data_IF_765286642709
#
_entry.id   IF_765286642709
#
_cell.length_a   1.000
_cell.length_b   1.000
_cell.length_c   1.000
_cell.angle_alpha   90.00
_cell.angle_beta   90.00
_cell.angle_gamma   90.00
#
_symmetry.space_group_name_H-M   'P 1'
#
loop_
_entity.id
_entity.type
_entity.pdbx_description
1 polymer ?
#
# COMPACT_ATOMS: atom_id res chain seq x y z
N UNK A 1 6.51 16.57 33.23
CA UNK A 1 7.56 15.64 32.94
C UNK A 1 6.11 14.78 33.10
N UNK A 2 5.33 13.91 32.14
CA UNK A 2 4.55 12.43 32.44
C UNK A 2 5.01 11.58 32.46
N UNK A 3 5.07 10.50 33.06
CA UNK A 3 5.74 9.18 32.84
C UNK A 3 5.23 8.39 32.05
N UNK A 4 6.06 8.18 30.85
CA UNK A 4 5.09 7.38 29.62
C UNK A 4 4.64 6.28 29.71
N UNK A 5 4.84 5.62 30.67
CA UNK A 5 4.28 4.61 31.75
C UNK A 5 3.08 4.49 32.39
N UNK A 6 2.67 5.60 32.50
CA UNK A 6 0.98 5.92 32.94
C UNK A 6 -0.29 4.93 31.92
N UNK A 7 -0.52 4.14 32.73
CA UNK A 7 -2.24 3.53 32.06
C UNK A 7 -3.04 4.84 31.36
N UNK A 8 -2.97 3.82 29.88
CA UNK A 8 -4.29 4.26 29.47
C UNK A 8 -5.62 4.56 29.99
N UNK A 9 -6.09 5.67 29.84
CA UNK A 9 -7.13 5.81 30.78
C UNK A 9 -7.97 6.84 30.04
N UNK A 10 -9.40 7.19 30.30
CA UNK A 10 -10.72 7.70 29.90
C UNK A 10 -9.52 9.32 29.54
N UNK A 11 -9.11 9.41 31.00
CA UNK A 11 -8.52 10.81 31.44
C UNK A 11 -7.43 11.22 30.03
N UNK A 12 -6.94 9.83 29.85
CA UNK A 12 -5.30 10.14 29.08
C UNK A 12 -6.21 10.46 27.49
N UNK A 13 -7.47 9.67 27.01
CA UNK A 13 -7.63 9.56 25.51
C UNK A 13 -8.38 11.45 25.81
N UNK A 14 -9.19 11.28 26.62
CA UNK A 14 -9.67 13.49 26.71
C UNK A 14 -8.31 14.18 26.70
N UNK A 15 -7.04 13.86 27.03
CA UNK A 15 -6.04 14.79 26.69
C UNK A 15 -5.93 14.54 25.42
N UNK A 16 -5.35 13.14 25.23
CA UNK A 16 -4.73 13.33 23.78
C UNK A 16 -5.73 13.81 22.34
N UNK A 17 -7.42 13.82 22.64
CA UNK A 17 -7.88 14.63 21.78
C UNK A 17 -7.67 16.06 21.70
N UNK A 18 -7.45 16.93 22.86
CA UNK A 18 -7.42 18.21 22.58
C UNK A 18 -5.93 18.98 22.57
N UNK A 19 -4.91 17.80 22.32
CA UNK A 19 -3.70 18.60 22.05
C UNK A 19 -3.29 18.48 20.31
N UNK A 20 -2.67 19.49 19.80
CA UNK A 20 -2.54 19.75 18.66
C UNK A 20 -1.47 18.47 17.78
N UNK A 21 -1.83 18.37 16.31
CA UNK A 21 -0.91 17.89 15.77
C UNK A 21 0.98 17.60 16.02
N UNK A 22 1.48 18.42 16.26
CA UNK A 22 2.75 18.72 16.36
C UNK A 22 3.01 18.01 17.84
N UNK A 23 2.18 18.14 19.02
CA UNK A 23 2.45 17.53 20.16
C UNK A 23 2.23 16.08 20.35
N UNK A 24 0.81 15.74 19.17
CA UNK A 24 0.56 14.07 19.36
C UNK A 24 1.61 13.25 18.49
N UNK A 25 2.27 14.08 17.54
CA UNK A 25 3.29 13.68 16.34
C UNK A 25 4.34 13.33 17.11
N UNK A 26 4.67 14.58 18.10
CA UNK A 26 5.93 14.34 19.19
C UNK A 26 6.24 13.18 20.00
N UNK A 27 4.82 12.93 20.62
CA UNK A 27 4.64 11.74 21.59
C UNK A 27 4.79 10.13 21.40
N UNK A 28 4.13 10.35 19.34
CA UNK A 28 4.51 9.47 18.49
C UNK A 28 5.83 9.19 18.38
N UNK A 29 6.83 10.23 18.25
CA UNK A 29 7.94 10.00 17.94
C UNK A 29 8.94 9.04 18.81
N UNK A 30 8.56 10.18 20.20
CA UNK A 30 9.26 9.47 21.40
C UNK A 30 8.73 8.39 22.07
N UNK A 31 7.37 8.20 21.80
CA UNK A 31 7.30 6.27 21.98
C UNK A 31 7.78 5.61 21.26
N UNK A 32 7.66 5.44 19.80
CA UNK A 32 8.45 4.81 18.57
C UNK A 32 9.97 4.35 19.20
N UNK A 33 10.78 5.76 19.66
CA UNK A 33 11.99 5.40 20.11
C UNK A 33 12.05 4.82 20.99
N UNK A 34 11.04 4.61 22.06
CA UNK A 34 11.43 3.41 23.14
C UNK A 34 11.33 2.08 23.19
N UNK A 35 10.18 2.16 22.06
CA UNK A 35 9.93 0.39 21.44
C UNK A 35 11.21 0.18 20.62
N UNK A 36 11.71 1.04 19.69
CA UNK A 36 13.15 0.62 19.09
C UNK A 36 14.25 0.03 19.94
N UNK A 37 14.12 0.90 21.36
CA UNK A 37 15.52 1.08 22.27
C UNK A 37 15.58 -0.91 22.73
N UNK A 38 14.44 -1.38 22.75
CA UNK A 38 14.50 -2.13 23.20
C UNK A 38 15.10 -2.96 24.64
N UNK A 39 15.13 -2.21 26.07
CA UNK A 39 15.53 -2.14 26.99
C UNK A 39 13.98 -2.55 27.72
N UNK A 40 12.98 -2.76 27.23
CA UNK A 40 11.79 -2.80 27.92
C UNK A 40 11.22 -3.95 28.57
N UNK A 41 10.46 -4.30 29.37
CA UNK A 41 9.53 -5.28 29.84
C UNK A 41 9.09 -5.32 28.49
N UNK A 42 8.89 -7.27 28.39
CA UNK A 42 7.18 -7.58 27.53
C UNK A 42 5.76 -6.49 28.06
N UNK A 43 5.16 -6.40 28.84
CA UNK A 43 4.12 -5.88 29.29
C UNK A 43 4.56 -4.16 29.02
N UNK A 44 5.89 -3.43 29.33
CA UNK A 44 5.88 -2.09 28.90
C UNK A 44 6.00 -1.68 27.63
N UNK A 45 6.34 -2.97 26.47
CA UNK A 45 6.67 -3.22 25.14
C UNK A 45 5.11 -2.81 24.80
N UNK A 46 4.07 -4.10 24.98
CA UNK A 46 3.18 -4.13 24.66
C UNK A 46 2.39 -2.52 25.25
N UNK A 47 2.18 -2.02 26.30
CA UNK A 47 1.65 -1.20 26.76
C UNK A 47 2.07 0.51 25.62
N UNK A 48 3.28 0.41 25.20
CA UNK A 48 4.17 1.49 24.64
C UNK A 48 3.09 1.38 22.86
N UNK A 49 3.30 -0.07 22.53
CA UNK A 49 2.60 -0.41 21.11
C UNK A 49 1.87 0.04 21.32
N UNK A 50 0.34 -0.08 21.91
CA UNK A 50 -0.95 0.32 22.49
C UNK A 50 -1.14 1.76 22.05
N UNK A 51 -0.18 2.40 22.83
CA UNK A 51 -0.14 4.28 23.12
C UNK A 51 0.14 4.66 21.26
N UNK A 52 1.06 3.49 20.85
CA UNK A 52 1.98 4.33 19.28
C UNK A 52 0.77 4.22 18.77
N UNK A 53 0.15 3.13 18.60
CA UNK A 53 -1.36 3.29 17.72
C UNK A 53 -2.62 4.03 18.19
N UNK A 54 -2.82 4.44 19.19
CA UNK A 54 -3.70 5.57 19.61
C UNK A 54 -2.93 6.84 19.09
N UNK A 55 -1.39 7.10 19.53
CA UNK A 55 -0.97 8.47 19.11
C UNK A 55 -1.10 8.42 17.81
N UNK A 56 -0.46 7.42 16.53
CA UNK A 56 -0.87 7.62 15.00
C UNK A 56 -2.16 7.76 14.55
N UNK A 57 -2.73 6.91 15.31
CA UNK A 57 -4.31 7.44 15.01
C UNK A 57 -4.92 8.94 15.29
N UNK A 58 -4.57 9.13 16.05
CA UNK A 58 -4.84 10.86 16.68
C UNK A 58 -4.22 11.49 14.92
N UNK A 59 -3.17 11.41 15.13
CA UNK A 59 -2.28 12.37 14.10
C UNK A 59 -2.94 12.10 12.61
N UNK A 60 -3.68 10.93 12.16
CA UNK A 60 -4.58 10.51 10.89
C UNK A 60 -5.49 11.35 11.06
N UNK A 61 -6.16 10.61 12.42
CA UNK A 61 -8.00 12.22 12.16
C UNK A 61 -7.46 13.79 12.10
N UNK A 62 -6.34 14.25 12.91
CA UNK A 62 -5.97 15.93 12.76
C UNK A 62 -5.34 15.98 11.62
N UNK A 63 -4.94 14.85 10.48
CA UNK A 63 -4.79 15.65 9.14
C UNK A 63 -5.82 15.61 8.17
N UNK A 64 -6.99 14.42 8.36
CA UNK A 64 -8.08 14.84 7.99
C UNK A 64 -8.68 15.57 7.61
N UNK A 65 -8.93 15.75 9.58
CA UNK A 65 -10.06 17.32 10.00
C UNK A 65 -8.97 18.33 9.11
N UNK A 66 -7.78 18.60 8.84
CA UNK A 66 -7.05 20.05 9.00
C UNK A 66 -7.51 20.02 6.40
N UNK A 67 -7.59 18.70 6.56
CA UNK A 67 -7.76 18.64 4.79
C UNK A 67 -9.45 18.91 4.50
N UNK A 68 -10.19 18.50 5.50
CA UNK A 68 -11.96 18.80 5.04
C UNK A 68 -12.11 20.14 5.34
N UNK A 69 -11.32 21.04 6.23
CA UNK A 69 -11.09 22.14 6.54
C UNK A 69 -10.67 22.98 4.99
N UNK A 70 -9.76 22.65 4.25
CA UNK A 70 -8.48 23.46 3.27
C UNK A 70 -9.79 22.88 2.36
N UNK A 71 -10.52 21.73 1.92
CA UNK A 71 -11.28 21.78 0.80
C UNK A 71 -12.63 22.62 1.13
N UNK A 72 -13.16 23.02 2.01
CA UNK A 72 -14.22 23.74 2.29
C UNK A 72 -13.65 25.68 1.92
N UNK A 73 -12.29 25.82 1.80
CA UNK A 73 -12.13 27.29 1.57
C UNK A 73 -11.47 27.26 -0.02
N UNK A 74 -11.12 26.56 -0.07
CA UNK A 74 -11.33 26.31 -2.03
C UNK A 74 -12.52 26.75 -3.19
N UNK A 75 -13.18 26.74 -3.12
CA UNK A 75 -14.30 27.63 -4.21
C UNK A 75 -14.25 28.79 -4.33
N UNK A 76 -13.71 29.17 -6.06
CA UNK A 76 -14.03 30.76 -6.50
C UNK A 76 -15.09 29.98 -7.12
N UNK A 77 -16.31 31.63 -7.06
CA UNK A 77 -17.25 31.51 -8.04
C UNK A 77 -16.39 31.44 -9.54
N UNK A 78 -17.01 30.80 -10.39
CA UNK A 78 -16.75 30.90 -11.93
C UNK A 78 -18.19 31.17 -12.70
N UNK A 79 -18.66 32.54 -13.10
CA UNK A 79 -19.61 32.43 -14.47
C UNK A 79 -19.26 33.19 -15.41
N UNK A 80 -20.10 32.16 -16.32
CA UNK A 80 -20.18 32.47 -17.67
C UNK A 80 -19.13 31.99 -18.82
N UNK A 81 -19.61 30.53 -19.75
CA UNK A 81 -20.07 31.06 -21.38
C UNK A 81 -19.30 31.90 -21.87
N UNK A 82 -18.89 30.91 -23.50
CA UNK A 82 -19.54 30.26 -24.48
C UNK A 82 -18.97 30.07 -25.80
N UNK A 83 -19.04 28.68 -26.34
CA UNK A 83 -18.83 28.52 -27.33
C UNK A 83 -17.34 28.45 -27.97
N UNK A 84 -17.01 27.49 -29.47
CA UNK A 84 -18.10 26.53 -30.04
C UNK A 84 -16.38 25.70 -30.83
N UNK A 85 -17.33 24.19 -31.35
CA UNK A 85 -16.58 23.96 -31.97
C UNK A 85 -15.93 24.31 -33.71
N UNK A 86 -15.14 23.69 -34.31
CA UNK A 86 -15.53 22.77 -35.34
C UNK A 86 -14.41 21.49 -35.80
N UNK A 87 -15.01 20.73 -36.39
CA UNK A 87 -14.96 19.42 -36.62
C UNK A 87 -14.04 19.44 -38.26
N UNK A 88 -13.13 18.37 -38.75
CA UNK A 88 -12.08 17.97 -39.76
C UNK A 88 -11.60 16.61 -39.71
N UNK A 89 -10.85 15.78 -39.86
CA UNK A 89 -11.60 14.88 -41.05
C UNK A 89 -10.70 13.87 -40.99
N UNK A 90 -10.93 12.61 -40.78
CA UNK A 90 -10.40 11.50 -40.61
C UNK A 90 -9.85 10.99 -41.94
N UNK A 91 -8.55 10.54 -41.70
CA UNK A 91 -7.38 9.66 -42.49
C UNK A 91 -7.46 8.69 -42.27
N UNK A 92 -8.08 7.38 -42.32
CA UNK A 92 -7.18 5.78 -41.59
C UNK A 92 -5.85 5.99 -42.85
N UNK A 93 -4.98 5.70 -41.94
CA UNK A 93 -3.51 4.87 -42.30
C UNK A 93 -3.66 3.93 -41.36
N UNK A 94 -4.21 2.79 -42.00
CA UNK A 94 -3.54 1.62 -41.13
C UNK A 94 -2.48 0.61 -41.37
N UNK A 95 -1.29 1.63 -40.66
CA UNK A 95 -0.13 1.07 -40.30
C UNK A 95 -0.45 0.06 -39.40
N UNK A 96 -0.36 -1.35 -39.61
CA UNK A 96 -0.22 -2.24 -38.21
C UNK A 96 1.17 -2.22 -38.12
N UNK A 97 1.16 -1.57 -36.92
CA UNK A 97 2.81 -1.37 -36.13
C UNK A 97 2.72 -2.67 -35.54
N UNK A 98 4.12 -3.09 -36.41
CA UNK A 98 5.11 -4.56 -35.68
C UNK A 98 4.84 -3.80 -34.19
N UNK A 99 4.09 -4.80 -33.53
CA UNK A 99 4.22 -4.58 -31.76
C UNK A 99 5.93 -5.29 -31.61
N UNK A 100 6.52 -4.27 -31.26
CA UNK A 100 7.82 -4.02 -30.71
C UNK A 100 7.39 -4.94 -29.04
N UNK A 101 7.83 -6.18 -28.85
CA UNK A 101 8.03 -7.32 -28.12
C UNK A 101 8.30 -6.93 -27.18
N UNK A 102 7.71 -5.50 -26.29
CA UNK A 102 8.40 -5.37 -25.30
C UNK A 102 8.18 -5.66 -24.17
N UNK A 103 9.20 -6.70 -23.68
CA UNK A 103 9.14 -7.15 -22.02
C UNK A 103 9.28 -6.40 -21.49
N UNK A 104 7.73 -6.46 -19.93
CA UNK A 104 8.03 -5.08 -19.20
C UNK A 104 8.74 -5.53 -18.03
N UNK A 105 9.82 -4.52 -17.67
CA UNK A 105 10.96 -4.75 -16.52
C UNK A 105 10.57 -4.54 -15.25
N UNK A 106 10.81 -5.13 -14.94
CA UNK A 106 9.94 -4.92 -13.11
C UNK A 106 11.06 -4.60 -12.02
N UNK A 107 11.01 -3.58 -11.44
CA UNK A 107 11.81 -3.52 -10.09
C UNK A 107 10.88 -4.21 -9.03
N UNK A 108 11.57 -4.32 -8.42
CA UNK A 108 10.61 -4.87 -6.98
C UNK A 108 11.25 -4.85 -5.17
N UNK A 109 10.24 -4.23 -4.75
CA UNK A 109 11.15 -3.50 -3.93
C UNK A 109 10.17 -4.41 -2.35
N UNK A 110 10.74 -5.18 -1.06
CA UNK A 110 10.14 -5.51 -0.35
C UNK A 110 11.10 -5.63 0.98
N UNK A 111 10.65 -5.36 1.82
CA UNK A 111 11.24 -5.69 3.28
C UNK A 111 11.75 -7.05 3.72
N UNK A 112 10.83 -8.09 3.01
CA UNK A 112 10.87 -9.38 3.06
C UNK A 112 10.37 -10.29 4.70
N UNK A 113 9.52 -9.62 4.82
CA UNK A 113 9.23 -9.60 6.60
C UNK A 113 8.64 -11.31 6.83
N UNK A 114 7.80 -11.91 5.81
CA UNK A 114 7.54 -13.39 6.03
C UNK A 114 6.98 -13.95 4.33
N UNK A 115 5.66 -14.68 5.00
CA UNK A 115 5.15 -15.47 3.98
C UNK A 115 4.58 -14.54 3.32
N UNK A 116 3.39 -13.53 3.61
CA UNK A 116 2.90 -12.18 2.52
C UNK A 116 3.78 -11.84 1.01
N UNK A 117 5.08 -11.27 1.85
CA UNK A 117 6.22 -10.53 0.58
C UNK A 117 7.16 -11.58 -0.09
N UNK A 118 7.70 -13.19 0.67
CA UNK A 118 7.54 -14.59 -0.40
C UNK A 118 6.30 -15.05 -1.57
N UNK A 119 5.02 -15.05 -0.33
CA UNK A 119 4.35 -15.42 -1.69
C UNK A 119 3.88 -14.92 -2.75
N UNK A 120 3.62 -13.44 -2.21
CA UNK A 120 3.10 -12.11 -3.50
C UNK A 120 4.67 -12.51 -4.92
N UNK A 121 5.67 -12.26 -4.73
CA UNK A 121 6.83 -12.18 -5.40
C UNK A 121 6.72 -14.16 -6.21
N UNK A 122 6.86 -15.01 -5.01
CA UNK A 122 6.88 -16.37 -6.29
C UNK A 122 5.63 -16.64 -7.21
N UNK A 123 4.28 -15.72 -6.53
CA UNK A 123 3.28 -15.47 -7.77
C UNK A 123 3.24 -15.20 -8.85
N UNK A 124 4.09 -14.08 -8.64
CA UNK A 124 4.47 -13.00 -9.90
C UNK A 124 5.61 -13.88 -10.58
N UNK A 125 6.65 -14.47 -10.36
CA UNK A 125 7.23 -15.63 -10.93
C UNK A 125 6.90 -16.43 -11.63
N UNK A 126 6.30 -17.08 -11.46
CA UNK A 126 5.22 -18.22 -11.75
C UNK A 126 4.81 -17.94 -12.59
N UNK A 127 4.29 -16.66 -12.73
CA UNK A 127 3.15 -16.18 -13.89
C UNK A 127 3.79 -16.16 -15.09
N UNK A 128 5.38 -14.99 -14.47
CA UNK A 128 5.96 -15.12 -15.83
C UNK A 128 6.67 -16.54 -16.62
N UNK A 129 7.00 -17.21 -15.46
CA UNK A 129 7.57 -18.54 -15.98
C UNK A 129 6.87 -19.23 -16.57
N UNK A 130 5.34 -19.55 -16.40
CA UNK A 130 4.45 -20.26 -17.21
C UNK A 130 3.50 -18.96 -18.37
N UNK A 131 4.38 -18.01 -18.67
CA UNK A 131 3.82 -17.21 -19.46
C UNK A 131 2.62 -16.73 -19.80
N UNK A 132 2.20 -16.71 -18.45
CA UNK A 132 0.95 -15.59 -18.17
C UNK A 132 1.17 -14.12 -17.97
N UNK A 133 2.50 -13.44 -17.66
CA UNK A 133 2.61 -12.44 -17.94
C UNK A 133 4.34 -12.28 -18.76
N UNK A 134 4.21 -11.28 -19.85
CA UNK A 134 5.00 -10.90 -20.56
C UNK A 134 6.20 -9.97 -19.88
N UNK A 135 6.46 -10.37 -18.65
CA UNK A 135 7.66 -9.32 -17.69
C UNK A 135 9.03 -10.03 -17.00
N UNK A 136 10.12 -9.00 -16.71
CA UNK A 136 11.08 -9.56 -16.45
C UNK A 136 11.33 -9.28 -15.11
N UNK A 137 11.73 -9.57 -13.98
CA UNK A 137 12.16 -8.89 -12.74
C UNK A 137 13.39 -8.36 -12.55
N UNK A 138 13.91 -7.12 -12.68
CA UNK A 138 15.01 -6.61 -12.88
C UNK A 138 15.75 -6.86 -12.03
N UNK A 139 15.51 -6.89 -10.95
CA UNK A 139 16.36 -6.75 -9.54
C UNK A 139 15.10 -7.03 -8.37
N UNK A 140 15.72 -6.99 -7.51
CA UNK A 140 14.85 -7.39 -6.24
C UNK A 140 15.63 -6.46 -5.14
N UNK A 141 14.83 -5.27 -4.14
CA UNK A 141 15.74 -4.01 -3.39
C UNK A 141 15.15 -4.87 -2.28
N UNK A 142 16.23 -5.24 -0.84
CA UNK A 142 15.27 -5.16 0.30
C UNK A 142 16.92 -4.05 1.12
N UNK A 143 15.71 -3.04 2.32
CA UNK A 143 16.30 -2.56 3.22
C UNK A 143 16.98 -3.44 4.21
N UNK A 144 16.72 -4.55 4.06
CA UNK A 144 17.39 -5.75 5.37
C UNK A 144 19.08 -6.10 4.49
N UNK A 145 19.54 -6.79 5.01
CA UNK A 145 20.89 -7.41 4.88
C UNK A 145 20.72 -8.71 5.36
N UNK A 146 21.28 -9.68 5.02
CA UNK A 146 21.46 -11.04 5.17
C UNK A 146 21.66 -11.38 7.07
N UNK A 147 21.12 -11.84 7.40
CA UNK A 147 21.40 -12.63 9.08
C UNK A 147 20.51 -11.23 9.79
N UNK A 148 20.15 -10.44 8.93
CA UNK A 148 19.14 -9.34 10.51
C UNK A 148 17.64 -9.71 10.59
N UNK A 149 17.45 -10.79 10.06
CA UNK A 149 15.43 -11.40 10.00
C UNK A 149 15.87 -12.89 9.08
N UNK A 150 14.80 -13.97 10.08
CA UNK A 150 14.71 -15.21 9.59
C UNK A 150 14.00 -15.12 8.34
N UNK A 151 12.97 -14.29 8.41
CA UNK A 151 11.74 -13.84 7.28
C UNK A 151 12.68 -13.29 5.99
N UNK A 152 13.45 -12.14 6.20
CA UNK A 152 14.19 -11.82 5.11
C UNK A 152 15.04 -12.61 4.46
N UNK A 153 16.08 -13.59 5.32
CA UNK A 153 17.03 -14.58 4.92
C UNK A 153 16.24 -15.88 4.00
N UNK A 154 14.70 -15.96 4.55
CA UNK A 154 14.17 -16.85 3.75
C UNK A 154 13.21 -16.28 2.38
N UNK A 155 13.54 -14.79 2.42
CA UNK A 155 13.03 -14.22 1.38
C UNK A 155 14.21 -13.99 0.30
N UNK A 156 15.50 -13.80 0.86
CA UNK A 156 16.45 -13.70 -0.22
C UNK A 156 16.86 -14.89 -0.71
N UNK A 157 16.77 -15.92 0.29
CA UNK A 157 16.43 -17.63 -0.40
C UNK A 157 15.99 -17.92 -1.96
N UNK A 158 14.64 -17.28 -1.88
CA UNK A 158 13.43 -17.40 -2.64
C UNK A 158 14.06 -16.40 -3.89
N UNK A 159 14.64 -15.25 -3.74
CA UNK A 159 15.55 -14.43 -4.98
C UNK A 159 16.33 -15.14 -5.67
N UNK A 160 16.83 -15.68 -4.80
CA UNK A 160 18.25 -16.54 -5.33
C UNK A 160 17.94 -17.43 -6.52
N UNK A 161 17.37 -18.23 -5.69
CA UNK A 161 16.23 -19.51 -6.27
C UNK A 161 15.60 -18.90 -7.90
N UNK A 162 14.90 -17.91 -8.10
CA UNK A 162 14.64 -17.56 -9.12
C UNK A 162 15.59 -16.69 -10.05
N UNK A 163 17.10 -16.89 -9.35
CA UNK A 163 18.27 -16.49 -10.04
C UNK A 163 18.26 -14.57 -10.45
N UNK A 164 17.33 -13.98 -9.83
CA UNK A 164 17.11 -12.83 -9.82
C UNK A 164 18.04 -11.48 -9.15
N UNK A 165 18.57 -10.26 -9.49
CA UNK A 165 19.82 -9.74 -8.85
C UNK A 165 19.58 -9.05 -7.22
N UNK A 166 19.87 -9.56 -6.50
CA UNK A 166 19.65 -8.85 -5.03
C UNK A 166 20.54 -7.50 -5.02
N UNK A 167 19.53 -6.54 -4.46
CA UNK A 167 20.13 -5.82 -4.31
C UNK A 167 19.74 -5.13 -2.35
N UNK A 168 20.71 -5.17 -1.48
CA UNK A 168 20.50 -5.15 0.06
C UNK A 168 20.93 -3.67 0.69
N UNK A 169 20.26 -3.06 1.65
CA UNK A 169 20.86 -1.91 2.02
C UNK A 169 20.35 -1.86 3.42
N UNK A 170 20.96 -2.36 4.64
CA UNK A 170 20.39 -2.15 6.20
C UNK A 170 20.29 -0.95 6.25
N UNK A 171 18.48 -0.87 6.30
CA UNK A 171 17.88 0.46 7.10
C UNK A 171 18.98 0.58 8.20
N UNK A 172 18.85 -0.28 9.47
CA UNK A 172 19.16 -0.42 10.74
C UNK A 172 20.78 -0.44 11.03
N UNK A 173 21.97 -0.61 10.05
CA UNK A 173 23.08 -0.19 9.92
C UNK A 173 23.08 1.30 9.39
N UNK A 174 22.82 1.49 8.49
CA UNK A 174 22.37 3.18 7.93
C UNK A 174 22.35 3.91 8.84
N UNK A 175 21.14 3.78 9.54
CA UNK A 175 20.28 5.18 10.78
C UNK A 175 21.72 4.90 12.02
N UNK A 176 22.48 3.50 12.32
CA UNK A 176 23.69 3.47 13.23
C UNK A 176 24.72 4.53 13.12
N UNK A 177 25.20 4.34 11.41
CA UNK A 177 26.29 4.63 11.12
C UNK A 177 25.96 6.42 10.83
N UNK A 178 25.22 7.26 10.55
CA UNK A 178 24.37 8.03 10.08
C UNK A 178 24.01 9.35 12.03
N UNK A 179 24.28 8.47 13.03
CA UNK A 179 24.39 9.53 13.98
C UNK A 179 22.67 8.62 14.78
N UNK A 180 22.40 7.87 14.84
CA UNK A 180 20.66 7.31 14.81
C UNK A 180 19.50 7.95 15.06
N UNK A 181 18.77 7.49 15.74
CA UNK A 181 17.43 8.24 15.29
C UNK A 181 16.23 7.63 14.48
N UNK A 182 15.18 8.39 14.37
CA UNK A 182 14.23 7.89 13.32
C UNK A 182 14.61 8.03 12.08
N UNK A 183 13.58 6.53 11.02
CA UNK A 183 14.27 6.65 9.85
C UNK A 183 13.77 8.18 8.35
N UNK A 184 13.19 9.20 9.66
CA UNK A 184 12.42 10.13 8.49
C UNK A 184 13.13 11.17 8.32
N UNK A 185 14.39 11.11 9.56
CA UNK A 185 15.52 12.04 9.41
C UNK A 185 16.42 11.64 8.09
N UNK A 186 16.52 9.86 7.92
CA UNK A 186 17.63 9.92 7.45
C UNK A 186 17.24 9.24 5.56
N UNK A 187 15.76 9.11 5.59
CA UNK A 187 15.10 9.42 4.30
C UNK A 187 16.01 9.48 3.21
N UNK A 188 15.73 10.79 2.52
CA UNK A 188 16.43 11.53 1.44
C UNK A 188 18.33 10.80 1.56
N UNK A 189 18.83 10.32 2.39
CA UNK A 189 19.94 10.07 2.30
C UNK A 189 20.02 8.55 2.00
N UNK A 190 19.49 7.49 2.63
CA UNK A 190 18.94 6.47 2.40
C UNK A 190 18.70 5.94 1.02
N UNK A 191 17.55 6.78 0.81
CA UNK A 191 17.19 6.73 -0.82
C UNK A 191 18.17 7.04 -1.92
N UNK A 192 19.10 7.81 -2.00
CA UNK A 192 19.87 8.08 -2.81
C UNK A 192 21.03 7.36 -2.48
N UNK A 193 21.43 6.79 -2.01
CA UNK A 193 22.34 5.36 -1.53
C UNK A 193 21.67 3.75 -2.08
N UNK A 194 20.57 3.44 -2.11
CA UNK A 194 19.44 2.49 -2.69
C UNK A 194 19.50 3.06 -4.25
N UNK A 195 19.03 4.31 -4.63
CA UNK A 195 19.50 4.72 -5.86
C UNK A 195 20.57 4.40 -6.41
N UNK A 196 21.92 4.75 -5.60
CA UNK A 196 23.06 3.98 -6.75
C UNK A 196 23.29 2.63 -6.81
N UNK A 197 22.82 1.75 -5.67
CA UNK A 197 22.83 0.52 -6.40
C UNK A 197 21.64 -0.34 -7.24
N UNK A 198 20.94 0.83 -7.52
CA UNK A 198 20.23 0.44 -8.74
C UNK A 198 20.34 1.29 -9.66
N UNK A 199 21.18 1.74 -9.99
CA UNK A 199 21.32 2.41 -11.22
C UNK A 199 22.48 1.88 -12.60
N UNK A 200 22.45 0.46 -12.18
CA UNK A 200 22.36 -0.39 -13.58
C UNK A 200 21.27 -0.67 -14.26
N UNK A 201 19.99 -0.62 -13.52
CA UNK A 201 19.25 -1.48 -13.79
C UNK A 201 17.85 -0.35 -14.38
N UNK A 202 17.12 -0.77 -15.00
CA UNK A 202 16.31 0.59 -16.20
C UNK A 202 14.82 -0.63 -16.04
N UNK A 203 14.08 -0.45 -15.44
CA UNK A 203 12.84 -0.93 -14.65
C UNK A 203 11.84 0.10 -15.19
N UNK A 204 10.95 -0.59 -15.78
CA UNK A 204 9.74 0.34 -16.60
C UNK A 204 8.81 0.65 -15.37
N UNK A 205 8.84 -0.06 -14.22
CA UNK A 205 8.00 -0.22 -13.06
C UNK A 205 8.94 -0.63 -12.09
N UNK A 206 8.23 -0.05 -11.00
CA UNK A 206 9.15 -0.52 -9.32
C UNK A 206 7.85 -0.88 -8.30
N UNK A 207 7.40 -2.17 -8.08
CA UNK A 207 6.05 -3.04 -7.07
C UNK A 207 7.10 -2.82 -5.75
N UNK A 208 5.94 -1.94 -4.68
CA UNK A 208 6.26 -2.44 -3.66
C UNK A 208 5.16 -3.04 -2.67
N UNK A 209 6.28 -4.32 -2.76
CA UNK A 209 5.39 -5.76 -2.10
C UNK A 209 5.96 -5.72 -0.98
N UNK A 210 4.97 -5.02 0.47
CA UNK A 210 5.54 -5.41 1.95
C UNK A 210 6.74 -4.55 2.33
N UNK A 211 6.90 -3.04 1.19
CA UNK A 211 8.02 -2.90 1.33
C UNK A 211 7.78 -1.70 2.94
N UNK A 212 8.81 -2.17 4.05
CA UNK A 212 7.81 -1.16 4.93
C UNK A 212 8.46 -0.18 5.28
N UNK A 213 9.23 1.30 4.44
CA UNK A 213 9.65 2.35 4.60
C UNK A 213 9.07 3.22 3.69
N UNK A 214 9.11 4.38 4.08
CA UNK A 214 8.05 5.83 3.32
C UNK A 214 9.49 5.86 1.99
N UNK A 215 9.36 6.38 1.09
CA UNK A 215 9.95 6.80 0.18
C UNK A 215 9.95 8.41 0.38
N UNK A 216 11.14 8.98 -0.34
CA UNK A 216 11.45 10.42 -0.33
C UNK A 216 10.87 10.80 -1.69
N UNK A 217 10.91 12.29 -1.92
CA UNK A 217 10.58 13.08 -2.84
C UNK A 217 11.61 12.45 -4.30
N UNK A 218 12.78 12.51 -4.30
CA UNK A 218 13.69 12.19 -5.13
C UNK A 218 13.29 10.54 -5.91
N UNK A 219 13.09 9.37 -5.00
CA UNK A 219 12.86 8.28 -5.39
C UNK A 219 11.38 7.80 -6.22
N UNK A 220 10.45 8.68 -5.64
CA UNK A 220 8.71 8.80 -6.35
C UNK A 220 9.03 9.27 -7.61
N UNK A 221 9.79 10.39 -7.95
CA UNK A 221 10.02 11.18 -9.15
C UNK A 221 10.99 10.41 -10.17
N UNK A 222 11.94 9.73 -9.70
CA UNK A 222 12.67 8.67 -10.45
C UNK A 222 11.94 7.60 -10.91
N UNK A 223 11.33 6.77 -9.86
CA UNK A 223 11.03 5.21 -10.52
C UNK A 223 9.41 5.41 -10.29
N UNK A 224 8.46 5.17 -11.41
CA UNK A 224 6.75 4.43 -11.42
C UNK A 224 6.93 3.84 -10.20
N UNK A 225 6.45 4.22 -9.12
CA UNK A 225 6.06 2.48 -7.55
C UNK A 225 5.17 2.90 -7.37
N UNK A 226 4.82 1.58 -7.72
CA UNK A 226 3.04 0.74 -7.72
C UNK A 226 3.33 0.23 -6.28
N UNK A 227 2.55 1.13 -5.53
CA UNK A 227 2.00 0.33 -4.17
C UNK A 227 0.89 -0.66 -3.84
N UNK A 228 0.40 -1.65 -3.82
CA UNK A 228 -0.28 -2.21 -3.66
C UNK A 228 -0.90 -2.10 -1.93
N UNK A 229 -2.49 -1.96 -1.56
CA UNK A 229 -2.76 -1.23 -0.67
C UNK A 229 -4.21 -1.97 -0.30
N UNK A 230 -4.24 -2.70 0.32
CA UNK A 230 -5.66 -3.42 0.95
C UNK A 230 -6.69 -2.94 1.46
N UNK A 231 -6.95 -1.60 0.58
CA UNK A 231 -8.39 -0.67 0.47
C UNK A 231 -8.72 -0.23 -0.57
N UNK A 232 -10.06 -0.19 -1.01
CA UNK A 232 -10.75 0.50 -2.01
C UNK A 232 -10.22 1.91 -2.24
N UNK A 233 -10.03 2.62 -3.49
CA UNK A 233 -9.20 3.80 -3.45
C UNK A 233 -10.38 5.15 -2.55
N UNK A 234 -11.68 4.50 -2.59
CA UNK A 234 -12.69 5.53 -1.86
C UNK A 234 -12.87 4.53 -0.08
N UNK A 235 -12.17 3.55 0.35
CA UNK A 235 -12.22 3.06 1.49
C UNK A 235 -11.40 3.72 2.48
N UNK A 236 -11.17 3.00 4.17
CA UNK A 236 -10.53 3.76 4.81
C UNK A 236 -9.30 3.54 4.78
N UNK A 237 -8.45 4.44 5.04
CA UNK A 237 -6.66 4.81 4.97
C UNK A 237 -6.29 3.99 6.48
N UNK A 238 -4.55 4.15 6.44
CA UNK A 238 -4.29 3.38 7.70
C UNK A 238 -3.54 2.12 7.38
N UNK A 239 -3.35 0.90 8.53
CA UNK A 239 -2.93 -0.18 8.56
C UNK A 239 -4.11 -1.31 8.22
N UNK A 240 -3.83 -2.16 7.39
CA UNK A 240 -4.89 -3.10 6.86
C UNK A 240 -5.33 -3.76 8.29
N UNK A 241 -4.98 -3.73 9.57
CA UNK A 241 -5.85 -4.32 11.08
C UNK A 241 -7.09 -2.79 11.40
N UNK A 242 -6.57 -1.76 10.97
CA UNK A 242 -7.24 -0.54 11.29
C UNK A 242 -8.60 -0.63 10.13
N UNK A 243 -8.01 -0.45 9.22
CA UNK A 243 -9.02 -0.63 7.90
C UNK A 243 -9.99 -1.54 7.88
N UNK A 244 -9.75 -3.04 7.96
CA UNK A 244 -10.46 -3.92 8.47
C UNK A 244 -11.80 -3.71 9.83
N UNK A 245 -11.07 -3.18 10.86
CA UNK A 245 -12.09 -2.81 11.71
C UNK A 245 -13.08 -1.39 11.56
N UNK A 246 -12.59 -0.98 10.63
CA UNK A 246 -13.08 0.47 10.45
C UNK A 246 -14.22 -0.18 8.85
N UNK A 247 -14.35 -0.83 8.12
CA UNK A 247 -15.24 -1.30 7.40
C UNK A 247 -16.16 -2.40 8.71
N UNK A 248 -15.54 -3.00 9.57
CA UNK A 248 -17.14 -3.60 10.16
C UNK A 248 -17.76 -2.48 11.54
N UNK A 249 -16.98 -1.62 11.99
CA UNK A 249 -17.43 -0.57 12.42
C UNK A 249 -18.69 0.01 11.72
N UNK A 250 -17.94 0.08 10.48
CA UNK A 250 -19.43 1.08 9.60
C UNK A 250 -20.24 -0.13 9.04
N UNK A 251 -20.44 -1.37 9.42
CA UNK A 251 -21.66 -1.85 8.57
C UNK A 251 -20.62 -1.79 6.86
N UNK A 252 -19.82 -1.87 6.71
CA UNK A 252 -19.80 -1.69 5.27
C UNK A 252 -20.13 -3.31 4.51
N UNK A 253 -20.53 -3.16 3.21
CA UNK A 253 -21.06 -4.48 2.42
C UNK A 253 -19.59 -4.84 1.52
N UNK A 254 -19.19 -3.64 1.32
CA UNK A 254 -17.63 -4.18 0.57
C UNK A 254 -16.29 -3.87 1.11
N UNK A 255 -15.25 -4.36 0.11
CA UNK A 255 -13.52 -3.98 0.73
C UNK A 255 -13.53 -4.43 -0.98
N UNK A 256 -11.82 -3.93 -0.45
CA UNK A 256 -11.35 -4.45 -2.03
C UNK A 256 -9.68 -3.92 -1.46
N UNK A 257 -8.95 -3.90 -2.68
CA UNK A 257 -7.56 -3.61 -2.80
C UNK A 257 -7.27 -2.69 -4.10
N UNK A 258 -6.17 -1.81 -3.63
CA UNK A 258 -6.19 -0.94 -5.49
C UNK A 258 -4.85 -1.25 -5.37
N UNK A 259 -3.86 -0.83 -6.36
CA UNK A 259 -2.36 -0.42 -6.87
C UNK A 259 -2.60 1.04 -7.53
N UNK A 260 -1.60 2.33 -6.52
CA UNK A 260 -1.71 3.25 -6.93
C UNK A 260 -0.11 3.68 -7.23
N UNK A 261 0.03 4.43 -7.69
CA UNK A 261 1.48 5.23 -7.45
C UNK A 261 2.02 5.67 -6.25
N UNK A 262 2.68 5.46 -5.34
CA UNK A 262 3.46 5.94 -4.43
C UNK A 262 3.99 7.32 -5.03
N UNK A 263 3.31 8.48 -3.88
CA UNK A 263 4.30 9.54 -3.78
C UNK A 263 4.32 10.41 -2.78
N UNK A 264 5.00 11.51 -2.49
CA UNK A 264 5.35 12.42 -0.86
C UNK A 264 4.69 12.22 0.01
N UNK A 265 3.07 12.06 -0.68
CA UNK A 265 2.12 11.41 0.53
C UNK A 265 1.92 10.35 0.57
N UNK A 266 1.76 9.92 1.71
CA UNK A 266 1.48 8.18 1.72
C UNK A 266 0.05 7.88 1.77
N UNK A 267 -0.30 7.03 0.53
CA UNK A 267 -0.86 6.03 -0.23
C UNK A 267 -2.50 7.32 -0.62
N UNK A 268 -1.76 8.10 -1.50
CA UNK A 268 -2.36 9.44 -2.44
C UNK A 268 -2.19 9.88 -3.54
N UNK A 269 -1.49 8.78 -4.01
CA UNK A 269 -0.83 9.02 -5.61
C UNK A 269 -2.14 8.30 -6.17
N UNK A 270 -1.59 8.66 -7.64
CA UNK A 270 -3.14 8.50 -8.85
C UNK A 270 -3.07 6.52 -8.83
N UNK A 271 -4.42 6.18 -8.93
CA UNK A 271 -4.90 4.91 -8.56
C UNK A 271 -4.24 4.11 -10.41
N UNK A 272 -4.31 3.23 -10.31
CA UNK A 272 -3.64 2.69 -11.47
C UNK A 272 -5.30 1.67 -11.94
N UNK A 273 -5.19 0.89 -10.78
CA UNK A 273 -6.16 -0.09 -10.80
C UNK A 273 -7.00 -0.96 -9.50
N UNK A 274 -8.40 -1.27 -9.21
CA UNK A 274 -8.23 -1.74 -8.39
C UNK A 274 -9.40 -2.96 -8.53
N UNK A 275 -9.62 -4.25 -7.42
CA UNK A 275 -10.58 -4.73 -7.12
C UNK A 275 -11.34 -5.13 -5.91
N UNK A 276 -12.60 -5.36 -6.34
CA UNK A 276 -13.49 -5.48 -4.99
C UNK A 276 -14.22 -6.27 -4.84
N UNK A 277 -14.62 -6.47 -3.70
CA UNK A 277 -15.26 -7.83 -2.51
C UNK A 277 -16.23 -7.60 -1.62
N UNK A 278 -17.51 -8.18 -2.34
CA UNK A 278 -18.25 -8.37 -1.22
C UNK A 278 -18.23 -8.55 0.11
N UNK A 279 -18.24 -8.13 0.92
CA UNK A 279 -17.77 -8.80 2.11
C UNK A 279 -19.87 -9.20 3.44
N UNK A 280 -20.28 -9.01 2.29
CA UNK A 280 -21.87 -9.50 2.81
C UNK A 280 -22.37 -10.87 1.83
N UNK A 281 -23.42 -11.51 2.38
CA UNK A 281 -23.95 -13.16 1.67
C UNK A 281 -23.44 -14.17 2.56
N UNK A 282 -24.35 -15.57 2.19
CA UNK A 282 -24.06 -16.68 2.91
C UNK A 282 -22.44 -16.83 3.45
N UNK A 283 -21.94 -16.58 3.17
CA UNK A 283 -20.46 -16.79 3.17
C UNK A 283 -20.03 -16.09 4.66
N UNK A 284 -20.27 -14.75 4.43
CA UNK A 284 -20.41 -13.87 5.97
C UNK A 284 -21.15 -13.92 7.22
N UNK A 285 -22.58 -14.21 6.86
CA UNK A 285 -24.14 -13.34 7.23
C UNK A 285 -23.66 -14.35 8.81
N UNK A 286 -23.40 -15.09 9.07
CA UNK A 286 -23.07 -15.24 10.64
C UNK A 286 -22.62 -14.83 11.33
N UNK A 287 -21.01 -14.66 10.69
CA UNK A 287 -19.97 -13.52 10.93
C UNK A 287 -20.47 -12.20 11.32
N UNK A 288 -21.22 -11.74 10.66
CA UNK A 288 -21.71 -10.33 10.72
C UNK A 288 -23.02 -10.29 12.20
N UNK A 289 -23.51 -11.70 12.10
CA UNK A 289 -24.68 -11.48 12.85
C UNK A 289 -23.88 -11.48 14.53
N UNK A 290 -22.80 -12.46 14.78
CA UNK A 290 -22.36 -12.58 15.75
C UNK A 290 -21.71 -10.92 16.40
N UNK A 291 -21.52 -10.31 15.64
CA UNK A 291 -20.37 -8.78 15.46
C UNK A 291 -21.99 -7.81 15.76
N UNK A 292 -22.71 -8.15 15.42
CA UNK A 292 -24.09 -6.78 15.38
C UNK A 292 -24.62 -7.21 16.73
N UNK A 293 -24.59 -8.22 17.49
CA UNK A 293 -25.12 -8.58 18.78
C UNK A 293 -24.14 -8.29 20.12
N UNK A 294 -23.17 -7.61 19.43
CA UNK A 294 -21.98 -7.15 20.45
C UNK A 294 -21.58 -5.75 20.21
N UNK A 295 -21.00 -5.11 21.48
CA UNK A 295 -19.90 -3.61 21.10
C UNK A 295 -18.66 -4.09 20.43
N UNK A 296 -19.01 -3.17 18.89
CA UNK A 296 -17.30 -3.54 18.68
C UNK A 296 -16.01 -3.11 18.89
N UNK A 297 -16.42 -2.34 19.83
CA UNK A 297 -15.30 -1.95 20.77
C UNK A 297 -14.54 -2.61 21.52
N UNK A 298 -15.38 -3.58 22.51
CA UNK A 298 -15.64 -4.71 23.00
C UNK A 298 -14.91 -5.95 22.26
N UNK A 299 -15.42 -6.37 21.33
CA UNK A 299 -15.03 -7.25 20.46
C UNK A 299 -13.41 -6.78 19.98
N UNK A 300 -13.06 -5.91 19.76
CA UNK A 300 -12.35 -5.15 19.16
C UNK A 300 -10.83 -5.35 20.24
N UNK A 301 -11.02 -5.01 21.13
CA UNK A 301 -10.24 -5.34 22.51
C UNK A 301 -10.40 -6.56 22.83
N UNK A 302 -11.30 -7.77 23.02
CA UNK A 302 -10.95 -9.13 23.26
C UNK A 302 -10.62 -9.80 22.22
N UNK A 303 -10.83 -9.60 20.88
CA UNK A 303 -10.65 -10.98 20.01
C UNK A 303 -9.46 -9.98 19.28
N UNK A 304 -9.51 -8.95 19.11
CA UNK A 304 -8.55 -8.12 17.53
C UNK A 304 -8.68 -9.13 16.60
N UNK A 305 -7.53 -9.87 15.87
CA UNK A 305 -6.87 -10.18 14.73
C UNK A 305 -7.69 -12.05 14.66
N UNK A 306 -7.77 -11.96 15.68
CA UNK A 306 -8.44 -13.19 15.84
C UNK A 306 -10.39 -13.72 15.83
N UNK A 307 -10.89 -12.67 15.60
CA UNK A 307 -12.45 -12.01 15.16
C UNK A 307 -12.37 -13.08 13.89
N UNK A 308 -13.39 -13.85 14.15
CA UNK A 308 -14.14 -14.64 12.45
C UNK A 308 -14.46 -13.84 11.86
N UNK A 309 -15.22 -12.70 11.11
CA UNK A 309 -15.34 -11.66 10.60
C UNK A 309 -14.32 -11.01 10.32
N UNK A 310 -13.30 -10.47 10.67
CA UNK A 310 -11.55 -10.39 10.62
C UNK A 310 -11.40 -11.12 10.00
N UNK A 311 -10.57 -11.94 10.49
CA UNK A 311 -9.76 -13.11 9.59
C UNK A 311 -10.80 -13.19 8.10
N UNK A 312 -11.92 -13.36 8.34
CA UNK A 312 -12.60 -13.80 6.60
C UNK A 312 -11.91 -12.86 5.87
N UNK A 313 -12.50 -11.24 6.07
CA UNK A 313 -12.24 -10.48 5.56
C UNK A 313 -10.53 -10.30 5.02
N UNK A 314 -9.78 -10.56 5.96
CA UNK A 314 -8.56 -10.65 5.43
C UNK A 314 -7.93 -11.51 4.59
N UNK A 315 -8.47 -12.91 4.97
CA UNK A 315 -8.17 -13.58 3.96
C UNK A 315 -8.33 -13.74 2.76
N UNK A 316 -9.95 -13.42 2.64
CA UNK A 316 -10.49 -12.74 1.11
C UNK A 316 -9.54 -11.79 0.23
N UNK A 317 -9.37 -10.75 1.17
CA UNK A 317 -8.45 -9.53 0.53
C UNK A 317 -7.46 -10.32 0.16
N UNK A 318 -6.60 -10.81 0.95
CA UNK A 318 -5.52 -11.50 0.57
C UNK A 318 -5.04 -12.68 -0.39
N UNK A 319 -6.70 -13.10 -0.58
CA UNK A 319 -6.58 -14.24 -1.99
C UNK A 319 -6.58 -13.34 -2.71
N UNK A 320 -6.90 -12.04 -3.32
CA UNK A 320 -6.79 -11.26 -4.46
C UNK A 320 -5.90 -10.07 -4.59
N UNK A 321 -5.66 -9.72 -3.82
CA UNK A 321 -4.20 -8.92 -3.85
C UNK A 321 -3.57 -9.39 -4.56
N UNK A 322 -2.60 -10.61 -4.93
CA UNK A 322 -1.40 -11.27 -5.97
C UNK A 322 -2.12 -11.28 -7.28
N UNK A 323 -3.35 -11.51 -7.45
CA UNK A 323 -4.10 -11.71 -8.85
C UNK A 323 -4.32 -10.10 -9.04
N UNK A 324 -4.31 -9.08 -7.91
CA UNK A 324 -4.96 -7.58 -8.62
C UNK A 324 -3.25 -6.99 -9.35
N UNK A 325 -2.50 -7.59 -8.15
CA UNK A 325 -0.77 -7.45 -8.80
C UNK A 325 -0.21 -7.59 -10.24
N UNK A 326 -1.30 -8.92 -10.42
CA UNK A 326 -0.84 -9.47 -11.78
C UNK A 326 -1.87 -8.83 -12.99
N UNK A 327 -2.98 -8.53 -12.86
CA UNK A 327 -3.82 -8.18 -13.60
C UNK A 327 -3.45 -6.45 -13.72
N UNK A 328 -2.81 -5.72 -12.66
CA UNK A 328 -2.14 -4.67 -13.10
C UNK A 328 -1.10 -4.73 -13.85
N UNK A 329 0.03 -5.68 -14.05
CA UNK A 329 1.24 -5.75 -14.47
C UNK A 329 0.86 -6.07 -15.76
N UNK A 330 0.05 -6.95 -16.12
CA UNK A 330 -0.76 -7.03 -17.54
C UNK A 330 -0.73 -6.12 -18.01
N UNK A 331 -2.07 -5.70 -17.70
CA UNK A 331 -2.15 -4.25 -18.02
C UNK A 331 -1.06 -2.91 -18.35
N UNK A 332 -0.76 -3.29 -18.09
CA UNK A 332 0.78 -2.66 -18.22
C UNK A 332 1.90 -2.76 -19.08
N UNK A 333 2.30 -4.33 -19.53
CA UNK A 333 2.84 -4.87 -20.17
C UNK A 333 1.96 -4.91 -21.68
N UNK A 334 0.17 -5.06 -21.69
CA UNK A 334 -0.42 -5.32 -22.48
C UNK A 334 -0.68 -3.75 -23.21
N UNK A 335 0.01 -2.56 -22.69
CA UNK A 335 -0.02 -1.53 -22.76
C UNK A 335 -1.75 -0.89 -22.74
N UNK A 336 -2.48 -1.36 -22.31
CA UNK A 336 -3.80 -0.83 -21.70
C UNK A 336 -3.69 0.26 -20.81
N UNK A 337 -2.17 -0.01 -19.98
CA UNK A 337 -2.17 1.00 -18.86
C UNK A 337 -0.74 1.79 -19.37
N UNK A 338 -0.35 2.93 -19.15
CA UNK A 338 1.07 3.49 -19.24
C UNK A 338 1.36 4.18 -17.92
N UNK A 339 2.59 3.84 -17.08
CA UNK A 339 2.79 4.29 -15.95
C UNK A 339 4.10 5.49 -16.41
N UNK A 340 4.16 6.61 -15.81
CA UNK A 340 4.93 7.45 -15.71
C UNK A 340 5.11 8.01 -14.08
N UNK A 341 6.91 8.37 -13.48
CA UNK A 341 6.53 8.92 -12.51
C UNK A 341 5.40 10.16 -11.86
N UNK A 342 4.37 9.91 -11.02
CA UNK A 342 3.54 10.48 -11.01
C UNK A 342 2.12 10.79 -11.93
N UNK A 343 2.14 10.04 -12.79
CA UNK A 343 1.21 9.94 -13.63
C UNK A 343 0.92 8.46 -13.81
N UNK A 344 -0.44 8.26 -13.88
CA UNK A 344 -1.40 6.84 -14.44
C UNK A 344 -2.26 7.42 -15.69
N UNK A 345 -1.52 6.34 -16.55
CA UNK A 345 -2.55 7.15 -18.27
C UNK A 345 -3.12 5.62 -18.39
N UNK A 346 -3.97 5.91 -19.43
CA UNK A 346 -4.14 5.08 -19.87
C UNK A 346 -3.80 4.71 -21.24
N UNK A 347 -4.15 3.81 -22.41
CA UNK A 347 -3.73 2.88 -23.44
C UNK A 347 -3.00 3.86 -24.56
N UNK A 348 -4.10 5.37 -24.49
CA UNK A 348 -4.39 6.37 -25.45
C UNK A 348 -2.92 7.44 -25.12
N UNK A 349 -2.79 7.39 -23.78
CA UNK A 349 -1.48 8.20 -23.16
C UNK A 349 -2.73 9.48 -22.33
N UNK A 350 -3.75 9.37 -22.36
CA UNK A 350 -4.72 10.40 -21.31
C UNK A 350 -4.59 9.94 -20.25
N UNK A 351 -4.60 10.75 -19.22
CA UNK A 351 -5.11 10.72 -17.69
C UNK A 351 -5.97 9.36 -17.58
N UNK A 352 -5.79 8.81 -16.77
CA UNK A 352 -6.40 6.99 -16.47
C UNK A 352 -7.79 7.53 -16.19
N UNK A 353 -7.89 9.09 -14.63
CA UNK A 353 -9.15 8.99 -14.19
C UNK A 353 -10.00 9.76 -15.18
N UNK A 354 -9.88 10.13 -16.71
CA UNK A 354 -10.55 10.91 -17.02
C UNK A 354 -12.14 9.63 -18.02
N UNK A 355 -11.00 8.40 -17.82
CA UNK A 355 -12.07 7.58 -18.01
C UNK A 355 -12.54 6.68 -16.78
N UNK A 356 -11.85 6.01 -15.94
CA UNK A 356 -11.87 5.54 -14.73
C UNK A 356 -11.35 6.32 -13.24
N UNK A 357 -12.43 6.82 -12.91
CA UNK A 357 -12.02 7.89 -11.84
C UNK A 357 -11.23 7.28 -10.58
N UNK A 358 -11.50 6.12 -10.19
CA UNK A 358 -11.18 5.02 -9.64
C UNK A 358 -9.83 4.04 -9.72
N UNK A 359 -9.58 4.36 -10.90
CA UNK A 359 -8.31 3.45 -11.82
C UNK A 359 -9.41 2.04 -12.35
N UNK A 360 -8.26 1.26 -13.05
CA UNK A 360 -9.12 0.33 -14.13
C UNK A 360 -9.99 -0.86 -12.98
N UNK A 361 -11.01 -1.06 -13.24
CA UNK A 361 -11.62 -2.05 -12.25
C UNK A 361 -10.96 -3.33 -13.06
N UNK A 362 -10.80 -4.22 -12.19
CA UNK A 362 -10.30 -5.39 -12.28
C UNK A 362 -10.70 -6.85 -11.71
N UNK A 363 -11.72 -6.30 -11.01
CA UNK A 363 -12.56 -7.42 -10.34
C UNK A 363 -12.86 -8.86 -11.24
N UNK A 364 -13.52 -8.48 -12.07
CA UNK A 364 -13.89 -9.30 -13.17
C UNK A 364 -12.68 -10.36 -13.91
N UNK A 365 -12.28 -9.24 -14.38
CA UNK A 365 -11.01 -9.96 -15.12
C UNK A 365 -10.50 -11.32 -13.91
N UNK A 366 -10.16 -10.75 -12.55
CA UNK A 366 -9.93 -11.84 -11.32
C UNK A 366 -10.74 -12.76 -11.02
N UNK A 367 -12.00 -12.61 -10.68
CA UNK A 367 -12.76 -13.19 -10.69
C UNK A 367 -13.00 -14.57 -11.86
N UNK A 368 -12.81 -14.19 -13.12
CA UNK A 368 -13.03 -15.41 -14.34
C UNK A 368 -11.82 -15.97 -14.09
N UNK A 369 -10.74 -15.68 -13.54
CA UNK A 369 -9.41 -16.55 -13.86
C UNK A 369 -8.93 -16.82 -12.90
N UNK A 370 -9.96 -16.59 -11.72
CA UNK A 370 -8.75 -16.92 -10.20
C UNK A 370 -9.72 -17.73 -9.47
N UNK A 371 -11.05 -18.19 -9.65
CA UNK A 371 -11.39 -19.18 -9.14
C UNK A 371 -11.97 -20.45 -9.99
N UNK A 372 -12.04 -21.56 -9.74
CA UNK A 372 -12.82 -22.44 -10.40
C UNK A 372 -14.22 -22.20 -10.46
N UNK A 373 -14.76 -22.23 -11.23
CA UNK A 373 -16.13 -21.92 -12.04
C UNK A 373 -16.99 -22.91 -10.92
N UNK A 374 -17.79 -22.40 -9.71
CA UNK A 374 -18.50 -22.46 -8.59
C UNK A 374 -19.67 -23.39 -9.26
N UNK A 375 -19.46 -24.64 -9.20
CA UNK A 375 -20.51 -25.54 -10.01
C UNK A 375 -21.75 -24.98 -9.10
N UNK A 376 -22.87 -24.43 -10.01
CA UNK A 376 -24.59 -24.21 -9.33
C UNK A 376 -24.48 -25.26 -8.81
#
# INVERSE_FOLDING_TARGET
>A
MHSMTEPITDAWHAELAAQPFEEVYRRLEETVSQLEQGELSLTDSERLYVQGMELAHRCQQLLTETELRITQVGEPDDGRSTASAPASSASDDCSVASRDNHVLRVGWFSTGRGEGSRGLLNFVCQAIADRRLDATIDFVFSNREPGEAAGSDEFFRLVQQYGIPLATLSSTRYRREHGGGGMNRHRAGFDRKAMRLLEPYQPDVCVLAGYMLIFGAEMCRRYPLLNLHGALPDGPTGTWQSVIWQLIESGATRTGAMIHLATEQVDRGPVLSHCSLPIIGREFDADWEAVTDSGIKELQAAEGEDNALFRRIREEGYRREPHLLLATLRAVADRRLQVRPGEALDGDGEPLAYMYRQGLPLTDEIEARSLPKRRD
#
